data_IF_986343594511
#
_entry.id   IF_986343594511
#
_cell.length_a   1.000
_cell.length_b   1.000
_cell.length_c   1.000
_cell.angle_alpha   90.00
_cell.angle_beta   90.00
_cell.angle_gamma   90.00
#
_symmetry.space_group_name_H-M   'P 1'
#
loop_
_entity.id
_entity.type
_entity.pdbx_description
1 polymer ?
#
# COMPACT_ATOMS: atom_id res chain seq x y z
N UNK A 1 8.90 14.03 -5.34
CA UNK A 1 8.10 14.18 -7.06
C UNK A 1 6.43 14.94 -6.50
N UNK A 2 5.66 14.36 -5.90
CA UNK A 2 4.16 14.67 -5.44
C UNK A 2 4.07 16.35 -5.10
N UNK A 3 4.92 16.34 -3.88
CA UNK A 3 4.86 17.75 -3.46
C UNK A 3 5.54 18.73 -4.13
N UNK A 4 7.06 18.19 -4.86
CA UNK A 4 7.32 18.97 -6.04
C UNK A 4 7.04 19.62 -6.91
N UNK A 5 5.38 19.48 -7.49
CA UNK A 5 4.32 19.40 -8.17
C UNK A 5 3.25 20.42 -7.33
N UNK A 6 3.46 21.01 -6.18
CA UNK A 6 2.33 21.66 -5.31
C UNK A 6 1.70 20.45 -5.06
N UNK A 7 1.29 19.41 -4.56
CA UNK A 7 0.33 18.69 -3.97
C UNK A 7 0.39 18.99 -2.48
N UNK A 8 -0.56 18.68 -1.49
CA UNK A 8 -0.57 18.10 -0.44
C UNK A 8 -0.76 16.64 0.15
N UNK A 9 0.51 16.28 1.10
CA UNK A 9 0.74 14.73 1.05
C UNK A 9 -0.14 14.45 2.25
N UNK A 10 -1.21 13.28 2.44
CA UNK A 10 -1.75 12.84 3.74
C UNK A 10 -0.96 11.57 3.63
N UNK A 11 0.11 11.21 4.40
CA UNK A 11 0.66 9.94 4.63
C UNK A 11 -0.46 8.84 5.41
N UNK A 12 -0.46 7.51 4.54
CA UNK A 12 -1.15 6.53 5.28
C UNK A 12 -0.59 5.65 5.05
N UNK A 13 0.06 4.90 6.53
CA UNK A 13 0.63 3.52 6.88
C UNK A 13 -0.65 2.78 6.51
N UNK A 14 -0.07 1.56 6.16
CA UNK A 14 -0.89 0.27 6.40
C UNK A 14 0.17 -0.70 7.39
N UNK A 15 -0.16 -0.84 8.67
CA UNK A 15 0.88 -1.82 9.46
C UNK A 15 0.45 -3.40 9.37
N UNK A 16 1.87 -4.32 9.55
CA UNK A 16 1.34 -5.45 9.85
C UNK A 16 1.71 -5.89 10.90
N UNK A 17 1.00 -5.36 12.33
CA UNK A 17 1.81 -5.18 13.79
C UNK A 17 2.61 -6.44 14.34
N UNK A 18 1.27 -7.31 14.10
CA UNK A 18 1.61 -8.98 14.92
C UNK A 18 3.20 -9.84 13.60
N UNK A 19 3.21 -8.82 12.28
CA UNK A 19 4.44 -9.50 11.48
C UNK A 19 5.46 -8.85 11.60
N UNK A 20 5.65 -7.59 11.59
CA UNK A 20 6.70 -6.39 10.66
C UNK A 20 6.72 -5.93 12.25
N UNK A 21 5.90 -5.38 13.35
CA UNK A 21 6.52 -4.94 14.46
C UNK A 21 6.43 -3.45 14.09
N UNK A 22 6.81 -2.86 15.50
CA UNK A 22 6.71 -0.67 15.54
C UNK A 22 7.68 -0.47 14.53
N UNK A 23 9.25 -0.80 14.25
CA UNK A 23 9.73 -0.26 12.99
C UNK A 23 9.18 0.08 12.14
N UNK A 24 8.37 -0.57 11.28
CA UNK A 24 8.03 0.05 10.19
C UNK A 24 7.09 0.97 10.16
N UNK A 25 6.31 1.52 11.45
CA UNK A 25 5.80 2.55 11.86
C UNK A 25 6.52 4.05 11.84
N UNK A 26 7.47 3.64 12.56
CA UNK A 26 8.79 4.57 12.98
C UNK A 26 9.61 5.22 11.92
N UNK A 27 9.62 4.06 11.11
CA UNK A 27 10.08 4.53 9.74
C UNK A 27 9.12 5.45 8.80
N UNK A 28 8.41 5.16 8.86
CA UNK A 28 6.87 5.76 8.19
C UNK A 28 7.29 7.58 8.95
N UNK A 29 7.39 7.57 10.08
CA UNK A 29 7.06 8.85 10.86
C UNK A 29 8.39 9.18 10.81
N UNK A 30 9.08 8.67 10.67
CA UNK A 30 11.00 9.50 9.93
C UNK A 30 10.60 10.28 8.73
N UNK A 31 10.05 9.35 8.17
CA UNK A 31 9.94 9.58 6.66
C UNK A 31 8.88 10.87 6.69
N UNK A 32 7.90 11.34 7.11
CA UNK A 32 6.95 11.91 7.47
C UNK A 32 7.26 13.31 7.58
N UNK A 33 8.44 13.12 8.72
CA UNK A 33 8.89 14.40 9.56
C UNK A 33 10.39 14.57 8.40
N UNK A 34 10.74 13.84 7.79
CA UNK A 34 11.91 14.41 7.00
C UNK A 34 11.13 15.50 5.43
N UNK A 35 9.65 14.67 5.26
CA UNK A 35 8.92 15.49 4.46
C UNK A 35 8.12 17.02 4.78
N UNK A 36 8.20 16.97 5.82
CA UNK A 36 7.27 18.00 6.62
C UNK A 36 6.24 17.90 6.30
N UNK A 37 5.05 16.50 6.83
CA UNK A 37 3.85 16.61 6.56
C UNK A 37 3.45 16.08 8.32
N UNK A 38 2.60 16.92 8.52
CA UNK A 38 2.25 16.99 10.10
C UNK A 38 1.11 15.89 10.45
N UNK A 39 0.99 14.89 9.72
CA UNK A 39 0.33 13.82 10.38
C UNK A 39 0.51 12.48 9.40
N UNK A 40 0.32 11.33 10.18
CA UNK A 40 0.24 10.13 9.51
C UNK A 40 -0.83 9.20 10.18
N UNK A 41 -1.69 8.68 8.67
CA UNK A 41 -2.73 7.76 9.55
C UNK A 41 -1.85 6.41 9.63
N UNK A 42 -2.36 5.35 10.66
CA UNK A 42 -1.65 4.15 10.60
C UNK A 42 -2.77 3.57 10.89
N UNK A 43 -3.14 2.39 10.36
CA UNK A 43 -4.06 1.25 10.05
C UNK A 43 -3.86 0.21 10.37
N UNK A 44 -4.12 -0.76 11.45
CA UNK A 44 -3.58 -2.24 11.20
C UNK A 44 -4.48 -3.41 10.34
N UNK A 45 -3.77 -3.94 9.38
CA UNK A 45 -4.38 -4.75 8.47
C UNK A 45 -4.06 -6.23 8.67
N UNK A 46 -3.51 -6.76 9.77
CA UNK A 46 -2.73 -8.15 10.23
C UNK A 46 -3.99 -9.05 10.14
N UNK A 47 -5.14 -8.99 10.19
CA UNK A 47 -6.38 -9.69 10.46
C UNK A 47 -6.62 -9.93 9.23
N UNK A 48 -6.82 -8.78 8.21
CA UNK A 48 -7.34 -8.85 6.70
C UNK A 48 -6.12 -9.79 5.77
N UNK A 49 -5.00 -9.31 6.65
CA UNK A 49 -3.67 -10.62 5.75
C UNK A 49 -4.16 -11.79 6.24
N UNK A 50 -4.37 -11.97 7.25
CA UNK A 50 -4.32 -13.88 7.47
C UNK A 50 -5.72 -14.07 7.18
N UNK A 51 -6.90 -13.63 6.92
CA UNK A 51 -8.14 -13.61 6.24
C UNK A 51 -7.71 -14.41 4.90
N UNK A 52 -6.71 -13.58 3.44
CA UNK A 52 -6.59 -13.68 2.63
C UNK A 52 -5.85 -15.05 2.20
N UNK A 53 -5.06 -15.68 3.40
CA UNK A 53 -4.24 -16.45 3.56
C UNK A 53 -5.28 -17.49 3.76
N UNK A 54 -6.35 -17.71 4.55
CA UNK A 54 -7.68 -18.51 5.21
C UNK A 54 -7.88 -18.77 3.73
N UNK A 55 -8.41 -17.65 3.80
CA UNK A 55 -9.84 -17.99 2.72
C UNK A 55 -9.32 -17.90 1.13
N UNK A 56 -8.91 -17.70 0.47
CA UNK A 56 -8.60 -16.88 -0.54
C UNK A 56 -7.78 -18.04 -1.57
N UNK A 57 -6.97 -18.09 -3.11
CA UNK A 57 -5.93 -18.59 -3.39
C UNK A 57 -4.73 -18.04 -2.99
N UNK A 58 -3.99 -18.25 -2.09
CA UNK A 58 -2.62 -17.65 -2.19
C UNK A 58 -1.85 -17.01 -2.66
N UNK A 59 -1.70 -17.78 -4.46
CA UNK A 59 -1.81 -17.00 -5.51
C UNK A 59 -1.85 -15.50 -5.86
N UNK A 60 -2.99 -15.49 -5.64
CA UNK A 60 -3.43 -13.76 -5.53
C UNK A 60 -2.96 -12.67 -4.03
N UNK A 61 -2.73 -13.40 -3.27
CA UNK A 61 -2.25 -12.87 -2.25
C UNK A 61 -2.18 -10.94 -1.97
N UNK A 62 -0.99 -10.77 -3.17
CA UNK A 62 -0.66 -9.58 -3.02
C UNK A 62 -1.66 -8.28 -4.33
N UNK A 63 -2.07 -9.13 -4.82
CA UNK A 63 -3.30 -8.56 -5.76
C UNK A 63 -4.65 -8.30 -4.72
N UNK A 64 -5.05 -9.05 -4.12
CA UNK A 64 -5.91 -9.06 -3.00
C UNK A 64 -5.74 -7.97 -2.39
N UNK A 65 -4.47 -7.66 -1.42
CA UNK A 65 -3.83 -6.87 -0.45
C UNK A 65 -3.93 -5.83 -0.92
N UNK A 66 -3.46 -5.33 -2.14
CA UNK A 66 -3.25 -4.30 -2.72
C UNK A 66 -4.75 -3.51 -3.04
N UNK A 67 -5.15 -4.08 -3.52
CA UNK A 67 -6.63 -3.88 -3.82
C UNK A 67 -7.66 -3.41 -2.63
N UNK A 68 -7.19 -4.39 -1.54
CA UNK A 68 -8.04 -3.40 -0.53
C UNK A 68 -7.21 -2.45 0.10
N UNK A 69 -5.78 -2.48 0.11
CA UNK A 69 -5.23 -1.48 0.33
C UNK A 69 -5.62 -0.10 -0.21
N UNK A 70 -6.01 0.17 -1.80
CA UNK A 70 -6.78 1.61 -2.24
C UNK A 70 -8.08 1.40 -1.53
N UNK A 71 -8.82 0.75 -1.15
CA UNK A 71 -10.44 0.67 -0.82
C UNK A 71 -10.31 1.73 0.68
N UNK A 72 -9.18 1.12 1.46
CA UNK A 72 -8.45 1.88 2.47
C UNK A 72 -8.52 3.40 2.59
N UNK A 73 -7.10 3.87 1.52
CA UNK A 73 -7.00 4.86 1.08
C UNK A 73 -8.09 5.68 0.60
N UNK A 74 -9.23 5.04 0.30
CA UNK A 74 -10.30 6.14 -0.29
C UNK A 74 -11.03 5.87 1.08
N UNK A 75 -11.28 5.31 2.17
CA UNK A 75 -11.84 5.88 3.49
C UNK A 75 -10.85 7.19 3.95
N UNK A 76 -9.91 7.33 3.89
CA UNK A 76 -8.62 8.70 4.48
C UNK A 76 -9.23 9.54 3.27
N UNK A 77 -9.48 9.67 1.91
CA UNK A 77 -9.43 10.78 1.55
C UNK A 77 -11.16 11.06 1.51
N UNK A 78 -11.74 10.60 1.87
CA UNK A 78 -13.17 10.86 2.39
C UNK A 78 -13.13 11.99 3.44
N UNK A 79 -12.29 10.71 4.39
CA UNK A 79 -12.20 11.51 5.72
C UNK A 79 -11.78 13.17 5.73
N UNK A 80 -10.62 12.89 4.88
CA UNK A 80 -9.60 14.60 4.23
C UNK A 80 -10.29 15.34 3.42
N UNK A 81 -11.30 15.03 2.85
CA UNK A 81 -11.86 15.31 1.53
C UNK A 81 -10.66 15.58 0.57
N UNK A 82 -9.75 14.92 -0.08
CA UNK A 82 -8.60 14.67 -0.96
C UNK A 82 -9.57 14.46 -1.78
N UNK A 83 -8.62 14.68 -3.22
CA UNK A 83 -9.00 14.42 -4.57
C UNK A 83 -8.23 12.91 -5.01
N UNK A 84 -7.54 12.40 -4.59
CA UNK A 84 -6.63 11.28 -5.32
C UNK A 84 -5.83 10.78 -4.45
N UNK A 85 -5.26 9.03 -4.57
CA UNK A 85 -4.55 8.04 -4.23
C UNK A 85 -3.43 8.36 -4.83
N UNK A 86 -2.29 8.27 -4.12
CA UNK A 86 -0.43 8.41 -4.61
C UNK A 86 -0.14 7.18 -4.22
N UNK A 87 0.76 6.29 -5.28
CA UNK A 87 1.27 5.17 -4.93
C UNK A 87 2.54 5.07 -4.99
N UNK A 88 3.75 4.49 -5.02
CA UNK A 88 4.91 4.62 -5.12
C UNK A 88 5.35 3.40 -6.15
N UNK A 89 4.06 2.82 -6.64
CA UNK A 89 4.20 1.58 -7.57
C UNK A 89 5.42 2.01 -8.78
N UNK A 90 6.01 0.95 -9.03
CA UNK A 90 7.07 1.20 -10.13
C UNK A 90 6.85 -0.87 -11.15
N UNK A 91 7.21 -0.25 -12.86
CA UNK A 91 6.92 -0.99 -13.49
C UNK A 91 8.41 -2.53 -13.43
N UNK A 92 8.19 -3.28 -13.33
CA UNK A 92 9.48 -4.62 -12.66
C UNK A 92 10.00 -4.30 -11.41
N UNK A 93 10.18 -3.81 -10.59
CA UNK A 93 10.66 -4.05 -9.41
C UNK A 93 10.25 -5.20 -8.56
N UNK A 94 9.30 -5.55 -8.62
CA UNK A 94 8.77 -6.98 -8.32
C UNK A 94 8.27 -7.12 -9.04
N UNK A 95 8.14 -9.20 -8.87
CA UNK A 95 7.43 -9.84 -10.37
C UNK A 95 5.97 -9.43 -10.01
N UNK A 96 5.19 -8.79 -8.73
CA UNK A 96 4.02 -8.80 -8.46
C UNK A 96 3.55 -7.36 -9.51
N UNK A 97 4.63 -6.81 -9.64
CA UNK A 97 4.00 -5.28 -10.38
C UNK A 97 4.41 -5.51 -11.35
N UNK A 98 3.57 -5.66 -12.41
CA UNK A 98 3.12 -6.21 -13.86
C UNK A 98 2.41 -5.31 -14.30
N UNK A 99 2.21 -4.50 -15.62
CA UNK A 99 0.68 -4.12 -16.15
C UNK A 99 -0.07 -4.66 -16.03
N UNK A 100 -0.17 -5.91 -15.89
CA UNK A 100 -1.93 -6.62 -16.29
C UNK A 100 -2.12 -6.80 -14.61
N UNK A 101 -1.12 -6.78 -13.51
CA UNK A 101 -1.27 -6.58 -11.96
C UNK A 101 -1.72 -5.31 -11.63
N UNK A 102 -1.05 -4.42 -12.04
CA UNK A 102 -1.36 -2.82 -11.70
C UNK A 102 -3.28 -2.58 -12.10
N UNK A 103 -3.13 -2.97 -13.41
CA UNK A 103 -4.75 -2.73 -14.37
C UNK A 103 -5.58 -3.21 -13.13
N UNK A 104 -5.39 -5.07 -13.01
CA UNK A 104 -6.47 -5.23 -12.06
C UNK A 104 -6.37 -4.74 -10.72
N UNK A 105 -5.57 -4.40 -10.09
CA UNK A 105 -5.20 -3.48 -8.87
C UNK A 105 -6.06 -2.18 -8.65
N UNK A 106 -5.84 -1.34 -9.80
CA UNK A 106 -6.57 -0.36 -10.00
C UNK A 106 -7.96 0.07 -9.82
N UNK A 107 -8.93 -1.57 -10.55
CA UNK A 107 -9.90 -1.43 -10.41
C UNK A 107 -10.66 -1.42 -9.55
N UNK A 108 -10.23 -1.76 -8.40
CA UNK A 108 -10.48 -1.52 -6.43
C UNK A 108 -10.44 0.00 -6.28
N UNK A 109 -10.00 0.88 -6.72
CA UNK A 109 -9.92 2.21 -6.09
C UNK A 109 -11.06 2.57 -6.71
N UNK A 110 -11.52 3.95 -5.92
CA UNK A 110 -12.74 4.48 -5.97
C UNK A 110 -12.59 5.76 -6.23
N UNK A 111 -11.33 6.05 -6.11
CA UNK A 111 -10.34 7.09 -6.33
C UNK A 111 -9.69 7.10 -7.67
N UNK A 112 -9.17 8.18 -8.16
CA UNK A 112 -8.00 8.33 -9.30
C UNK A 112 -6.63 8.01 -8.39
N UNK A 113 -5.89 6.96 -9.00
CA UNK A 113 -4.43 6.52 -7.98
C UNK A 113 -3.44 7.08 -8.66
N UNK A 114 -2.84 8.12 -8.82
CA UNK A 114 -1.62 8.81 -9.30
C UNK A 114 -0.24 7.58 -8.85
N UNK A 115 0.85 7.18 -9.96
CA UNK A 115 2.30 6.93 -10.09
C UNK A 115 3.10 7.14 -10.55
N UNK A 116 3.49 8.29 -9.57
CA UNK A 116 4.92 9.32 -10.02
C UNK A 116 5.63 8.12 -10.47
N UNK A 117 5.80 7.25 -9.77
CA UNK A 117 7.43 6.22 -10.36
C UNK A 117 7.16 5.39 -10.84
N UNK A 118 6.09 5.20 -11.92
CA UNK A 118 5.64 3.89 -12.55
C UNK A 118 6.57 3.76 -13.76
N UNK A 119 7.40 4.33 -14.52
CA UNK A 119 8.64 4.63 -15.66
C UNK A 119 9.76 4.62 -15.07
N UNK A 120 10.16 4.75 -13.82
CA UNK A 120 11.47 4.52 -12.89
C UNK A 120 11.80 3.66 -12.71
N UNK A 121 12.77 2.86 -13.51
CA UNK A 121 13.43 1.79 -12.98
C UNK A 121 14.35 1.64 -11.57
N UNK A 122 14.88 0.31 -11.11
CA UNK A 122 14.94 0.31 -8.95
C UNK A 122 16.48 1.59 -9.14
N UNK A 123 17.07 1.91 -9.96
CA UNK A 123 18.50 2.77 -9.61
C UNK A 123 18.01 3.93 -9.69
N UNK A 124 17.21 4.50 -10.47
CA UNK A 124 16.67 5.88 -10.49
C UNK A 124 15.77 6.10 -9.25
N UNK A 125 15.24 5.31 -8.88
CA UNK A 125 14.36 5.21 -7.44
C UNK A 125 15.58 5.29 -6.35
N UNK A 126 16.06 4.60 -6.28
CA UNK A 126 17.90 5.14 -5.38
C UNK A 126 18.59 5.51 -5.54
N UNK A 127 18.62 6.08 -6.98
CA UNK A 127 19.75 7.75 -6.34
C UNK A 127 18.96 8.40 -6.27
N UNK A 128 17.61 8.70 -6.19
CA UNK A 128 16.89 10.10 -6.03
C UNK A 128 16.18 9.95 -4.41
N UNK A 129 16.02 8.88 -4.24
CA UNK A 129 16.00 8.18 -2.69
C UNK A 129 17.26 8.80 -1.41
N UNK A 130 18.23 8.43 -2.18
CA UNK A 130 19.73 9.02 -1.57
C UNK A 130 19.88 10.45 -1.91
N UNK A 131 19.46 11.34 -2.72
CA UNK A 131 19.08 12.65 -2.84
C UNK A 131 18.17 13.55 -1.69
N UNK A 132 17.20 13.02 -1.67
CA UNK A 132 15.98 12.98 -0.59
C UNK A 132 17.06 12.39 0.57
N UNK A 133 18.13 11.71 1.31
CA UNK A 133 18.56 11.47 2.55
C UNK A 133 17.03 10.61 3.20
N UNK A 134 16.64 9.81 2.27
CA UNK A 134 15.40 9.11 2.81
C UNK A 134 16.05 7.95 2.76
N UNK A 135 16.89 7.20 1.96
CA UNK A 135 16.95 5.86 1.82
C UNK A 135 17.61 4.99 2.72
N UNK A 136 19.06 5.66 3.77
CA UNK A 136 18.91 4.24 4.80
C UNK A 136 18.08 4.42 5.89
N UNK A 137 16.83 5.62 5.93
CA UNK A 137 15.58 5.23 6.72
C UNK A 137 14.90 4.20 5.88
N UNK A 138 14.01 4.09 4.80
CA UNK A 138 13.96 3.42 4.31
C UNK A 138 14.35 2.03 3.98
N UNK A 139 15.68 1.51 4.28
CA UNK A 139 16.38 0.66 3.97
C UNK A 139 16.27 -0.23 4.70
N UNK A 140 15.81 -1.42 4.68
CA UNK A 140 16.06 -2.64 5.70
C UNK A 140 14.85 -4.30 5.19
N UNK A 141 14.96 -5.04 5.86
CA UNK A 141 13.48 -6.00 5.60
C UNK A 141 12.11 -5.48 5.52
N UNK A 142 11.76 -5.78 4.17
CA UNK A 142 10.08 -5.25 4.31
C UNK A 142 9.58 -6.94 4.48
N UNK A 143 8.91 -6.77 6.06
CA UNK A 143 8.11 -8.07 6.45
C UNK A 143 7.19 -8.43 6.04
N UNK A 144 6.24 -7.68 5.10
CA UNK A 144 5.09 -7.60 3.88
C UNK A 144 4.71 -9.28 3.10
N UNK A 145 6.33 -9.72 3.07
CA UNK A 145 6.17 -10.84 2.29
C UNK A 145 5.93 -12.33 3.37
N UNK A 146 6.29 -12.15 4.45
CA UNK A 146 5.86 -13.23 5.06
C UNK A 146 4.94 -14.39 4.98
N UNK A 147 3.76 -13.77 4.89
CA UNK A 147 2.36 -14.10 4.28
C UNK A 147 2.11 -14.20 2.90
N UNK A 148 3.04 -13.53 1.99
CA UNK A 148 3.09 -13.99 0.56
C UNK A 148 3.31 -15.84 -0.14
N UNK A 149 2.23 -15.44 -0.88
CA UNK A 149 2.86 -16.57 -1.78
C UNK A 149 4.23 -17.13 -2.23
N UNK A 150 4.83 -17.89 -2.47
CA UNK A 150 6.34 -18.53 -3.13
C UNK A 150 6.40 -17.90 -4.23
N UNK A 151 4.69 -18.09 -5.10
CA UNK A 151 4.92 -18.15 -6.57
C UNK A 151 3.58 -16.98 -6.87
N UNK A 152 3.50 -16.03 -6.86
CA UNK A 152 2.86 -14.47 -6.65
C UNK A 152 1.91 -14.85 -8.19
N UNK A 153 0.77 -14.35 -8.58
CA UNK A 153 0.20 -14.74 -9.89
C UNK A 153 1.01 -13.11 -10.56
N UNK A 154 1.36 -13.23 -11.59
CA UNK A 154 2.26 -12.20 -12.21
C UNK A 154 0.84 -11.64 -13.58
N UNK A 155 0.23 -12.21 -13.84
CA UNK A 155 -0.99 -11.73 -14.50
C UNK A 155 -2.28 -12.09 -14.34
N UNK A 156 -2.77 -11.05 -13.22
CA UNK A 156 -4.29 -11.38 -12.58
C UNK A 156 -5.21 -11.51 -13.56
N UNK A 157 -6.40 -12.31 -13.57
CA UNK A 157 -7.48 -12.16 -14.00
C UNK A 157 -8.56 -11.10 -13.09
N UNK A 158 -9.07 -10.07 -13.57
CA UNK A 158 -9.90 -9.56 -12.85
C UNK A 158 -11.22 -10.11 -12.15
N UNK A 159 -11.44 -11.27 -13.31
CA UNK A 159 -12.66 -11.76 -12.71
C UNK A 159 -12.10 -13.20 -11.40
N UNK A 160 -11.39 -13.35 -11.92
CA UNK A 160 -10.89 -14.47 -10.95
C UNK A 160 -10.28 -13.33 -9.74
N UNK A 161 -9.95 -12.05 -9.34
CA UNK A 161 -9.77 -11.18 -8.39
C UNK A 161 -10.93 -11.06 -7.68
N UNK A 162 -12.04 -10.87 -8.57
CA UNK A 162 -13.60 -10.70 -7.88
C UNK A 162 -14.52 -11.98 -7.29
N UNK A 163 -13.69 -13.15 -7.95
CA UNK A 163 -14.31 -14.75 -6.81
C UNK A 163 -13.74 -14.74 -6.08
N UNK A 164 -12.21 -14.19 -6.08
CA UNK A 164 -11.27 -14.44 -4.69
C UNK A 164 -12.09 -13.22 -3.34
N UNK A 165 -12.03 -11.91 -4.13
CA UNK A 165 -12.91 -10.84 -3.00
C UNK A 165 -14.42 -11.31 -2.29
N UNK A 166 -14.90 -12.31 -3.66
CA UNK A 166 -16.16 -12.77 -3.25
C UNK A 166 -16.30 -13.80 -1.86
N UNK A 167 -15.56 -14.56 -1.29
CA UNK A 167 -15.09 -15.14 -0.46
C UNK A 167 -14.96 -14.37 0.77
N UNK A 168 -15.17 -13.32 0.48
CA UNK A 168 -14.41 -12.53 1.83
C UNK A 168 -16.02 -11.25 3.00
N UNK A 169 -16.19 -10.30 3.07
CA UNK A 169 -17.10 -9.38 3.44
C UNK A 169 -16.38 -8.15 3.32
N UNK A 170 -15.85 -8.04 2.44
CA UNK A 170 -14.90 -6.83 2.32
C UNK A 170 -15.30 -5.49 2.85
N UNK A 171 -16.87 -4.88 3.06
CA UNK A 171 -16.93 -4.14 3.90
C UNK A 171 -16.66 -4.31 5.04
N UNK A 172 -17.38 -5.17 5.81
CA UNK A 172 -16.77 -5.56 7.10
C UNK A 172 -15.65 -5.34 7.20
N UNK A 173 -14.82 -6.33 6.72
CA UNK A 173 -13.20 -6.35 6.88
C UNK A 173 -13.03 -4.50 6.70
N UNK A 174 -13.53 -3.54 5.52
CA UNK A 174 -13.23 -2.34 6.22
C UNK A 174 -13.16 -1.71 7.42
N UNK A 175 -14.62 -1.56 7.67
CA UNK A 175 -15.40 -1.13 8.86
C UNK A 175 -14.09 -1.34 9.65
N UNK A 176 -13.90 -2.87 10.12
CA UNK A 176 -13.43 -3.55 10.98
C UNK A 176 -11.44 -2.60 11.32
N UNK A 177 -11.57 -2.67 9.81
CA UNK A 177 -10.13 -1.81 9.81
C UNK A 177 -9.69 -0.27 10.29
N UNK A 178 -10.95 0.32 10.35
CA UNK A 178 -11.54 1.59 10.23
C UNK A 178 -11.22 1.95 11.84
N UNK A 179 -11.73 0.98 12.47
CA UNK A 179 -12.30 0.70 13.49
C UNK A 179 -10.76 1.13 14.63
N UNK A 180 -9.73 0.52 13.73
CA UNK A 180 -8.15 0.33 14.66
C UNK A 180 -7.27 1.94 13.77
N UNK A 181 -7.91 2.96 13.53
CA UNK A 181 -7.32 4.02 12.65
C UNK A 181 -6.71 4.69 13.75
N UNK A 182 -5.51 4.77 13.73
CA UNK A 182 -4.91 6.04 14.90
C UNK A 182 -4.07 6.91 13.63
N UNK A 183 -4.04 8.16 14.32
CA UNK A 183 -3.82 9.38 13.74
C UNK A 183 -2.68 9.99 14.69
N UNK A 184 -1.31 9.70 14.17
CA UNK A 184 -0.32 10.17 14.76
C UNK A 184 0.23 11.34 14.33
N UNK A 185 1.10 12.38 15.20
CA UNK A 185 1.34 13.39 15.16
C UNK A 185 3.47 13.20 14.28
N UNK A 186 3.82 13.52 13.25
CA UNK A 186 4.83 13.31 12.32
C UNK A 186 6.25 13.69 13.33
#
# INVERSE_FOLDING_TARGET
LLQEQDYQIIPLHLSNFDFAGEDSIEKSKEIARNFGWEKIYVIDIADTLQTFVDKCKHSYYFVLMKRFMLRLAGEIVKIENADYIGTGESLGQVSSQTLANISVIEQAAEYRVLKPLITFDKEKIINYTRSLKIFDISAGPEICDLLGPKHPVTNALLENAINEEGKLDISSMIENSMKNLQLLSS
#
